data_IF_548663938637
#
_entry.id   IF_548663938637
#
_cell.length_a   1.000
_cell.length_b   1.000
_cell.length_c   1.000
_cell.angle_alpha   90.00
_cell.angle_beta   90.00
_cell.angle_gamma   90.00
#
_symmetry.space_group_name_H-M   'P 1'
#
loop_
_entity.id
_entity.type
_entity.pdbx_description
1 polymer ?
#
# COMPACT_ATOMS: atom_id res chain seq x y z
N UNK A 1 -7.21 -4.19 -2.32
CA UNK A 1 -7.43 -2.96 -1.59
C UNK A 1 -8.46 -2.04 -1.97
N UNK A 2 -7.84 -1.15 -3.23
CA UNK A 2 -9.03 -0.44 -3.71
C UNK A 2 -10.67 -0.39 -4.00
N UNK A 3 -10.67 -2.06 -4.08
CA UNK A 3 -12.12 -2.58 -4.44
C UNK A 3 -12.18 -2.58 -2.81
N UNK A 4 -12.36 -2.87 -2.25
CA UNK A 4 -12.87 -2.96 -0.51
C UNK A 4 -12.77 -2.11 0.12
N UNK A 5 -12.04 -0.69 -0.31
CA UNK A 5 -12.31 0.72 0.68
C UNK A 5 -13.22 0.63 -0.17
N UNK A 6 -13.72 0.90 -1.64
CA UNK A 6 -15.06 1.71 -2.07
C UNK A 6 -15.72 1.23 -1.54
N UNK A 7 -15.81 0.02 -1.37
CA UNK A 7 -17.43 -1.32 -0.69
C UNK A 7 -17.49 -0.59 0.28
N UNK A 8 -16.41 -0.03 1.38
CA UNK A 8 -16.73 0.33 2.65
C UNK A 8 -17.13 1.89 2.72
N UNK A 9 -16.46 2.72 1.86
CA UNK A 9 -17.27 4.26 1.72
C UNK A 9 -18.40 4.29 0.72
N UNK A 10 -19.26 3.27 -0.11
CA UNK A 10 -20.38 3.31 -0.98
C UNK A 10 -20.19 4.76 -1.49
N UNK A 11 -19.50 4.96 -1.96
CA UNK A 11 -18.86 5.71 -3.36
C UNK A 11 -18.81 5.53 -4.47
N UNK A 12 -18.14 6.07 -5.45
CA UNK A 12 -17.41 5.71 -6.66
C UNK A 12 -16.05 5.34 -6.47
N UNK A 13 -15.17 4.43 -7.32
CA UNK A 13 -14.17 4.35 -7.50
C UNK A 13 -13.14 6.25 -7.34
N UNK A 14 -13.59 6.34 -8.40
CA UNK A 14 -13.27 8.30 -8.69
C UNK A 14 -12.94 9.40 -7.69
N UNK A 15 -13.84 8.44 -6.99
CA UNK A 15 -14.42 9.86 -5.23
C UNK A 15 -13.23 9.38 -4.03
N UNK A 16 -12.53 8.33 -4.26
CA UNK A 16 -11.49 8.09 -3.12
C UNK A 16 -10.45 8.05 -4.02
N UNK A 17 -10.27 7.86 -5.06
CA UNK A 17 -8.79 7.29 -5.34
C UNK A 17 -7.80 7.90 -4.90
N UNK A 18 -8.00 9.35 -4.81
CA UNK A 18 -6.82 10.08 -4.77
C UNK A 18 -6.41 10.31 -3.30
N UNK A 19 -7.29 9.36 -2.17
CA UNK A 19 -7.31 9.27 -0.79
C UNK A 19 -6.63 7.93 -0.54
N UNK A 20 -6.93 7.31 -1.43
CA UNK A 20 -6.37 5.85 -1.47
C UNK A 20 -4.89 5.59 -1.54
N UNK A 21 -4.73 6.24 -2.92
CA UNK A 21 -3.06 6.90 -3.11
C UNK A 21 -2.44 7.14 -2.50
N UNK A 22 -2.79 8.76 -2.31
CA UNK A 22 -2.28 9.15 -0.72
C UNK A 22 -2.08 8.45 0.70
N UNK A 23 -2.89 7.54 0.84
CA UNK A 23 -2.33 6.53 2.15
C UNK A 23 -1.67 5.68 1.79
N UNK A 24 -1.71 5.33 0.53
CA UNK A 24 -0.58 4.14 -0.11
C UNK A 24 0.72 4.19 -0.08
N UNK A 25 0.83 5.19 -0.92
CA UNK A 25 2.31 5.70 -1.07
C UNK A 25 2.85 6.57 0.24
N UNK A 26 2.01 7.37 1.08
CA UNK A 26 2.26 7.36 2.37
C UNK A 26 2.15 5.49 3.63
N UNK A 27 1.98 4.70 3.39
CA UNK A 27 2.35 3.49 4.01
C UNK A 27 3.58 3.14 3.83
N UNK A 28 4.32 2.27 5.39
CA UNK A 28 5.51 1.80 5.08
C UNK A 28 5.72 0.57 4.56
N UNK A 29 6.26 0.41 3.63
CA UNK A 29 6.38 -0.80 2.54
C UNK A 29 8.02 -1.44 3.19
N UNK A 30 7.79 -3.16 3.51
CA UNK A 30 8.66 -3.98 4.23
C UNK A 30 9.16 -4.17 3.43
N UNK A 31 9.33 -4.22 2.09
CA UNK A 31 10.37 -4.88 0.76
C UNK A 31 11.53 -3.76 1.52
N UNK A 32 10.86 -2.17 0.99
CA UNK A 32 11.76 -1.35 0.96
C UNK A 32 12.53 -0.47 1.70
N UNK A 33 11.71 -0.42 2.97
CA UNK A 33 11.76 -0.35 4.33
C UNK A 33 11.92 1.19 4.68
N UNK A 34 10.63 2.04 4.05
CA UNK A 34 10.49 2.91 4.09
C UNK A 34 9.38 2.98 3.51
N UNK A 35 8.53 4.48 2.89
CA UNK A 35 7.01 4.70 2.77
C UNK A 35 7.58 4.96 0.92
N UNK A 36 7.02 4.78 -0.13
CA UNK A 36 7.14 4.62 -1.32
C UNK A 36 7.63 6.56 -2.02
N UNK A 37 6.88 7.19 -1.34
CA UNK A 37 6.81 8.45 -1.15
C UNK A 37 8.26 9.23 -0.74
N UNK A 38 8.59 8.71 0.38
CA UNK A 38 10.19 9.01 1.00
C UNK A 38 10.54 8.10 0.40
N UNK A 39 10.94 7.41 -0.67
CA UNK A 39 12.05 6.69 -1.24
C UNK A 39 11.96 7.58 -2.28
N UNK A 40 10.95 8.40 -3.22
CA UNK A 40 11.05 8.89 -4.19
C UNK A 40 11.24 10.43 -3.94
N UNK A 41 11.11 10.97 -3.03
CA UNK A 41 11.25 12.56 -2.67
C UNK A 41 12.37 12.64 -1.69
N UNK A 42 12.80 11.81 -0.88
CA UNK A 42 14.50 11.88 0.07
C UNK A 42 13.55 12.60 1.29
N UNK A 43 11.64 12.73 1.11
CA UNK A 43 11.17 13.67 2.36
C UNK A 43 10.31 12.79 3.01
N UNK A 44 9.68 12.57 4.53
CA UNK A 44 8.87 12.42 5.03
C UNK A 44 7.46 12.98 4.24
N UNK A 45 6.77 12.19 3.53
CA UNK A 45 5.60 12.78 3.64
C UNK A 45 4.36 13.79 4.25
N UNK A 46 4.69 14.43 3.97
CA UNK A 46 3.21 15.78 4.71
C UNK A 46 2.08 15.41 4.32
N UNK A 47 1.37 14.57 5.53
CA UNK A 47 -0.05 14.25 5.54
C UNK A 47 -0.42 15.70 6.74
N UNK A 48 -1.87 15.60 6.29
CA UNK A 48 -2.98 16.32 6.98
C UNK A 48 -2.93 15.77 8.06
N UNK A 49 -2.25 14.45 8.73
CA UNK A 49 -2.77 13.97 10.01
C UNK A 49 -0.89 13.35 10.53
N UNK A 50 -0.27 14.34 10.24
CA UNK A 50 1.79 14.41 10.03
C UNK A 50 1.76 16.12 10.32
N UNK A 51 1.25 16.79 10.97
CA UNK A 51 1.10 17.71 11.47
C UNK A 51 2.10 18.49 12.41
N UNK A 52 3.23 17.82 12.83
CA UNK A 52 3.96 17.73 14.03
C UNK A 52 5.15 18.72 14.09
N UNK A 53 4.78 19.59 13.28
CA UNK A 53 5.74 20.74 12.84
C UNK A 53 4.51 21.73 12.50
N UNK A 54 4.28 22.87 13.06
CA UNK A 54 3.38 24.26 13.42
C UNK A 54 3.78 25.07 12.16
N UNK A 55 2.74 25.55 11.70
CA UNK A 55 2.68 26.34 10.67
C UNK A 55 1.43 26.55 9.86
N UNK A 56 0.27 27.15 9.97
CA UNK A 56 -1.21 27.14 9.24
C UNK A 56 -1.88 26.19 9.18
N UNK A 57 -2.97 26.51 9.75
CA UNK A 57 -4.62 26.40 9.19
C UNK A 57 -4.93 26.65 7.80
N UNK A 58 -5.36 25.19 6.93
CA UNK A 58 -6.58 25.54 5.92
C UNK A 58 -7.59 24.78 6.72
N UNK A 59 -8.68 26.05 7.34
CA UNK A 59 -9.91 25.61 7.84
C UNK A 59 -10.66 24.74 7.18
N UNK A 60 -10.35 23.10 7.21
CA UNK A 60 -11.54 22.56 6.39
C UNK A 60 -11.98 21.56 7.19
N UNK A 61 -13.56 22.11 7.86
CA UNK A 61 -13.84 21.94 8.91
C UNK A 61 -13.39 20.36 10.00
N UNK A 62 -13.78 20.43 11.16
CA UNK A 62 -13.30 19.39 11.58
C UNK A 62 -14.10 18.38 11.43
N UNK A 63 -15.41 17.80 10.85
CA UNK A 63 -16.14 17.17 10.50
C UNK A 63 -15.31 16.33 9.15
N UNK A 64 -14.54 17.07 8.37
CA UNK A 64 -14.17 16.77 6.99
C UNK A 64 -12.68 15.90 7.08
N UNK A 65 -12.16 16.58 8.13
CA UNK A 65 -11.03 16.06 8.70
C UNK A 65 -10.90 14.86 9.34
N UNK A 66 -12.27 15.08 10.18
CA UNK A 66 -12.20 13.43 10.95
C UNK A 66 -13.16 12.43 10.20
N UNK A 67 -13.67 12.68 9.14
CA UNK A 67 -14.20 11.64 8.38
C UNK A 67 -12.62 11.04 7.39
N UNK A 68 -11.74 11.94 7.01
CA UNK A 68 -10.75 12.10 6.57
C UNK A 68 -9.86 10.81 7.13
N UNK A 69 -9.70 11.02 8.76
CA UNK A 69 -8.90 10.44 9.22
C UNK A 69 -9.23 9.25 9.61
N UNK A 70 -10.61 8.68 9.83
CA UNK A 70 -11.53 7.55 9.67
C UNK A 70 -11.04 6.67 8.47
N UNK A 71 -11.44 7.76 6.85
CA UNK A 71 -11.12 6.76 6.08
C UNK A 71 -9.90 6.14 5.81
N UNK A 72 -8.69 7.09 5.86
CA UNK A 72 -7.33 6.56 6.18
C UNK A 72 -7.08 5.49 7.36
N UNK A 73 -7.62 5.40 8.23
CA UNK A 73 -7.82 4.03 9.11
C UNK A 73 -8.13 2.94 8.55
N UNK A 74 -9.44 3.29 7.62
CA UNK A 74 -10.07 1.78 6.89
C UNK A 74 -9.13 1.64 6.06
N UNK A 75 -8.01 2.45 5.17
CA UNK A 75 -7.32 2.23 3.89
C UNK A 75 -6.23 1.10 4.67
N UNK A 76 -5.58 1.55 5.50
CA UNK A 76 -4.46 1.09 6.14
C UNK A 76 -4.87 -0.51 6.60
N UNK A 77 -5.99 -0.24 7.23
CA UNK A 77 -6.59 -1.73 7.33
C UNK A 77 -6.53 -2.66 6.49
N UNK A 78 -6.92 -2.20 4.89
CA UNK A 78 -7.58 -3.08 3.63
C UNK A 78 -6.56 -3.15 3.23
N UNK A 79 -5.27 -2.45 3.50
CA UNK A 79 -3.87 -2.67 2.75
C UNK A 79 -3.42 -3.46 3.22
N UNK A 80 -3.09 -3.76 4.76
CA UNK A 80 -2.71 -4.73 5.76
C UNK A 80 -3.30 -6.42 5.59
N UNK A 81 -4.50 -6.51 5.28
CA UNK A 81 -4.66 -7.34 5.32
C UNK A 81 -4.90 -7.63 3.27
N UNK A 82 -4.78 -7.06 2.51
CA UNK A 82 -4.56 -7.18 1.45
C UNK A 82 -2.76 -7.85 1.05
N UNK A 83 -2.24 -7.27 1.96
CA UNK A 83 -0.48 -7.49 2.17
C UNK A 83 -0.63 -9.19 2.84
N UNK A 84 -1.11 -9.78 3.63
CA UNK A 84 -1.16 -10.35 4.78
C UNK A 84 -1.99 -11.98 3.84
N UNK A 85 -3.26 -11.43 3.26
CA UNK A 85 -3.60 -12.43 2.18
C UNK A 85 -2.34 -12.92 0.64
N UNK A 86 -1.82 -11.46 0.10
CA UNK A 86 -1.04 -12.11 -1.23
C UNK A 86 0.32 -12.98 -0.07
N UNK A 87 0.47 -12.65 1.09
CA UNK A 87 1.77 -13.64 1.72
C UNK A 87 1.02 -14.77 2.12
N UNK A 88 -0.50 -15.18 2.29
CA UNK A 88 -0.30 -16.64 3.16
C UNK A 88 -0.97 -17.01 1.73
N UNK A 89 -1.04 -16.73 0.46
CA UNK A 89 -1.12 -17.47 -0.75
C UNK A 89 0.38 -17.67 -1.58
N UNK A 90 1.29 -16.75 -1.07
CA UNK A 90 2.63 -17.12 -1.74
C UNK A 90 3.20 -18.40 -0.65
N UNK A 91 3.25 -18.12 0.68
CA UNK A 91 3.98 -19.04 1.46
C UNK A 91 3.16 -20.43 1.23
N UNK A 92 1.97 -20.58 1.44
CA UNK A 92 1.01 -21.96 1.05
C UNK A 92 1.80 -22.68 -0.14
N UNK A 93 2.34 -22.23 -1.42
CA UNK A 93 3.02 -22.33 -2.70
C UNK A 93 4.16 -22.65 -3.27
N UNK A 94 4.74 -21.79 -1.45
CA UNK A 94 6.35 -22.09 -1.65
C UNK A 94 6.57 -23.19 -0.94
N UNK A 95 7.75 -24.06 -1.44
CA UNK A 95 8.63 -25.11 -0.75
C UNK A 95 9.94 -24.58 -0.49
N UNK A 96 10.51 -24.40 0.76
CA UNK A 96 11.39 -23.80 0.62
C UNK A 96 12.47 -25.02 -0.23
N UNK A 97 12.59 -24.15 -0.95
CA UNK A 97 13.65 -25.32 -2.19
C UNK A 97 15.65 -24.92 -2.06
N UNK A 98 16.46 -25.34 -1.42
CA UNK A 98 18.00 -24.48 -1.61
C UNK A 98 18.52 -25.13 -2.79
N UNK A 99 19.88 -24.32 -3.48
CA UNK A 99 20.08 -24.87 -4.86
C UNK A 99 21.61 -25.20 -4.94
N UNK A 100 22.50 -25.83 -4.91
CA UNK A 100 23.65 -25.86 -4.59
C UNK A 100 24.59 -26.12 -5.71
N UNK A 101 25.61 -25.39 -5.84
CA UNK A 101 26.25 -25.11 -6.84
C UNK A 101 26.77 -26.79 -7.88
N UNK A 102 26.20 -26.34 -9.12
CA UNK A 102 26.76 -28.00 -9.68
C UNK A 102 24.73 -28.43 -9.61
N UNK A 103 23.74 -28.08 -8.85
CA UNK A 103 22.85 -28.62 -9.53
C UNK A 103 21.86 -28.43 -10.87
N UNK A 104 20.87 -28.95 -11.57
CA UNK A 104 20.51 -28.55 -12.91
C UNK A 104 19.17 -28.51 -12.54
N UNK A 105 18.70 -27.27 -12.81
CA UNK A 105 17.31 -26.77 -12.45
C UNK A 105 16.98 -26.30 -14.07
N UNK A 106 15.17 -26.88 -14.23
CA UNK A 106 14.58 -26.25 -15.36
C UNK A 106 14.19 -24.54 -15.47
N UNK A 107 15.09 -24.23 -16.87
CA UNK A 107 14.04 -22.60 -16.69
C UNK A 107 13.04 -22.57 -16.97
N UNK A 108 12.36 -22.07 -16.31
CA UNK A 108 10.87 -21.75 -16.93
C UNK A 108 11.25 -20.71 -17.83
N UNK A 109 11.22 -21.14 -19.37
CA UNK A 109 10.86 -19.90 -20.66
C UNK A 109 9.78 -19.68 -21.00
N UNK A 110 9.18 -18.39 -21.20
CA UNK A 110 8.21 -18.27 -22.12
C UNK A 110 8.15 -19.38 -23.41
N UNK A 111 7.24 -19.36 -23.83
CA UNK A 111 7.19 -19.92 -25.05
C UNK A 111 7.54 -19.51 -26.35
N UNK A 112 8.35 -19.53 -26.78
CA UNK A 112 9.10 -18.53 -28.07
C UNK A 112 8.54 -19.05 -29.06
N UNK A 113 7.77 -18.65 -29.78
CA UNK A 113 7.55 -19.20 -31.24
C UNK A 113 8.40 -19.24 -32.13
N UNK A 114 9.04 -21.12 -32.40
CA UNK A 114 9.63 -21.49 -33.52
C UNK A 114 10.05 -22.17 -33.00
#
# INVERSE_FOLDING_TARGET
MLRACVLDFKGGWSDYLTLIEFSYNNSYHNSIGVAPYETLYGIKGRSPLCWDEVGEKVITGPELVQETVEKVAIIRKRLKEAQDRQKSWADVKRRPLEFHQGDKVYLKIAPTRG
#
